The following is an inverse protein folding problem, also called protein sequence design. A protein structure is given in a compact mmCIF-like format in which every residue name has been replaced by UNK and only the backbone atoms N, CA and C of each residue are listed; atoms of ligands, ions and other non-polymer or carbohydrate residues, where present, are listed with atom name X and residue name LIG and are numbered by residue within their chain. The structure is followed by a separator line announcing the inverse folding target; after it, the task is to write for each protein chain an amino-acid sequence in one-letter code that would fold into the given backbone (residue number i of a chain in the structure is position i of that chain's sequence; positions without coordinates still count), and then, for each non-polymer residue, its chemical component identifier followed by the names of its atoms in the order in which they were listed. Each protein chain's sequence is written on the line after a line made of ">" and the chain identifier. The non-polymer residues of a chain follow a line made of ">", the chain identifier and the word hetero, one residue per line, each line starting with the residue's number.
data_IF_232815167224
#
_entry.id   IF_232815167224
#
_cell.length_a   1.000
_cell.length_b   1.000
_cell.length_c   1.000
_cell.angle_alpha   90.00
_cell.angle_beta   90.00
_cell.angle_gamma   90.00
#
_symmetry.space_group_name_H-M   'P 1'
#
loop_
_entity.id
_entity.type
_entity.pdbx_description
1 polymer ?
#
# COMPACT_ATOMS: atom_id res chain seq x y z
N UNK A 1 -30.70 -16.87 -18.11
CA UNK A 1 -30.12 -16.25 -18.54
C UNK A 1 -28.36 -16.63 -18.55
N UNK A 2 -27.93 -16.89 -20.04
CA UNK A 2 -26.84 -18.07 -19.82
C UNK A 2 -25.48 -17.14 -18.89
N UNK A 3 -24.37 -18.32 -18.18
CA UNK A 3 -23.78 -17.75 -17.56
C UNK A 3 -22.56 -17.85 -18.58
N UNK A 4 -21.87 -17.24 -18.97
CA UNK A 4 -20.40 -16.87 -19.17
C UNK A 4 -19.35 -16.82 -18.21
N UNK A 5 -18.74 -17.64 -18.34
CA UNK A 5 -17.97 -18.48 -17.55
C UNK A 5 -16.47 -17.83 -18.19
N UNK A 6 -16.26 -16.85 -17.55
CA UNK A 6 -14.68 -16.37 -17.96
C UNK A 6 -13.89 -17.14 -17.68
N UNK A 7 -12.81 -17.56 -18.19
CA UNK A 7 -12.03 -18.62 -18.22
C UNK A 7 -10.61 -17.31 -17.65
N UNK A 8 -10.22 -17.13 -16.86
CA UNK A 8 -9.00 -16.54 -16.49
C UNK A 8 -7.84 -17.51 -16.45
N UNK A 9 -7.01 -16.83 -17.78
CA UNK A 9 -5.84 -17.54 -18.32
C UNK A 9 -4.65 -16.66 -16.85
N UNK A 10 -3.99 -18.12 -16.36
CA UNK A 10 -3.12 -17.67 -15.26
C UNK A 10 -2.01 -17.54 -16.11
N UNK A 11 -1.23 -17.18 -16.81
CA UNK A 11 0.11 -16.55 -17.01
C UNK A 11 0.74 -16.81 -15.89
N UNK A 12 1.76 -17.97 -15.37
CA UNK A 12 2.75 -17.87 -14.42
C UNK A 12 4.24 -17.89 -15.58
N UNK A 13 4.35 -16.38 -15.57
CA UNK A 13 5.75 -16.14 -15.80
C UNK A 13 7.04 -16.16 -15.18
N UNK A 14 7.87 -17.50 -15.01
CA UNK A 14 8.40 -17.97 -14.40
C UNK A 14 10.11 -17.45 -15.15
N UNK A 15 10.37 -16.64 -14.77
CA UNK A 15 11.59 -16.45 -15.90
C UNK A 15 12.72 -16.41 -14.61
N UNK A 16 13.94 -16.71 -15.35
CA UNK A 16 14.86 -17.44 -14.47
C UNK A 16 15.72 -15.64 -13.57
N UNK A 17 15.57 -15.49 -12.82
CA UNK A 17 16.88 -14.49 -12.36
C UNK A 17 18.29 -14.57 -12.30
N UNK A 18 18.24 -14.13 -13.87
CA UNK A 18 19.94 -13.86 -14.09
C UNK A 18 20.16 -12.30 -13.25
N UNK A 19 20.71 -12.35 -12.44
CA UNK A 19 21.85 -10.90 -11.96
C UNK A 19 22.28 -10.36 -13.11
N UNK A 20 21.66 -9.26 -13.66
CA UNK A 20 22.17 -8.47 -14.01
C UNK A 20 22.64 -6.71 -13.38
N UNK A 21 23.72 -6.41 -13.68
CA UNK A 21 24.03 -5.04 -13.65
C UNK A 21 23.73 -4.00 -12.82
N UNK A 22 23.97 -3.00 -12.25
CA UNK A 22 23.54 -2.29 -11.18
C UNK A 22 23.18 -1.01 -12.50
N UNK A 23 22.20 -0.94 -12.88
CA UNK A 23 21.23 -0.18 -13.67
C UNK A 23 20.43 -0.48 -14.80
N UNK A 24 19.28 -1.46 -13.94
CA UNK A 24 18.49 -1.84 -14.56
C UNK A 24 16.98 -2.12 -14.51
N UNK A 25 15.80 -2.36 -15.11
CA UNK A 25 14.41 -2.54 -14.86
C UNK A 25 14.36 -3.47 -13.95
N UNK A 26 13.82 -3.35 -12.91
CA UNK A 26 13.18 -4.63 -11.62
C UNK A 26 12.04 -4.83 -12.21
N UNK A 27 11.52 -5.96 -11.98
CA UNK A 27 9.95 -6.20 -11.53
C UNK A 27 9.82 -6.98 -10.63
N UNK A 28 8.62 -6.51 -9.43
CA UNK A 28 7.74 -7.44 -8.43
C UNK A 28 6.67 -7.26 -8.53
N UNK A 29 6.19 -8.37 -7.78
CA UNK A 29 4.81 -8.64 -7.45
C UNK A 29 4.22 -9.41 -6.47
N UNK A 30 2.63 -9.25 -6.13
CA UNK A 30 2.35 -9.92 -5.52
C UNK A 30 0.87 -9.77 -5.78
N UNK A 31 -0.11 -11.33 -5.15
CA UNK A 31 -1.39 -12.13 -5.02
C UNK A 31 -1.83 -12.16 -3.81
N UNK A 32 -2.78 -11.80 -3.29
CA UNK A 32 -3.35 -12.27 -2.10
C UNK A 32 -4.98 -12.43 -2.72
N UNK A 33 -5.14 -13.55 -2.19
CA UNK A 33 -6.97 -13.94 -2.55
C UNK A 33 -7.68 -14.41 -1.04
N UNK A 34 -8.83 -14.33 -0.76
CA UNK A 34 -9.35 -15.20 0.45
C UNK A 34 -11.02 -15.45 -0.31
N UNK A 35 -11.57 -16.61 0.70
CA UNK A 35 -13.10 -16.67 0.67
C UNK A 35 -13.75 -15.95 2.32
N UNK A 36 -14.24 -14.62 1.90
CA UNK A 36 -14.88 -13.71 3.08
C UNK A 36 -16.04 -13.99 3.09
N UNK A 37 -16.82 -14.82 4.39
CA UNK A 37 -17.89 -14.77 4.24
C UNK A 37 -18.26 -14.44 5.59
N UNK A 38 -20.00 -13.68 5.70
CA UNK A 38 -20.10 -12.64 7.08
C UNK A 38 -21.55 -12.92 6.88
N UNK A 39 -22.09 -12.79 8.26
CA UNK A 39 -23.53 -12.66 8.96
C UNK A 39 -23.76 -11.71 10.06
N UNK A 40 -24.33 -10.73 9.38
CA UNK A 40 -24.62 -9.36 10.19
C UNK A 40 -26.19 -9.61 10.96
N UNK A 41 -26.58 -9.46 12.06
CA UNK A 41 -28.10 -9.12 12.78
C UNK A 41 -27.80 -8.15 13.27
N UNK A 42 -28.63 -6.88 12.34
CA UNK A 42 -28.89 -5.54 12.72
C UNK A 42 -29.90 -5.72 14.15
N UNK A 43 -30.01 -4.61 14.72
CA UNK A 43 -30.85 -4.93 16.09
C UNK A 43 -32.41 -4.74 15.89
N UNK A 44 -32.88 -4.59 14.51
CA UNK A 44 -34.46 -4.47 14.28
C UNK A 44 -34.91 -5.70 13.62
N UNK A 45 -33.78 -6.83 13.74
CA UNK A 45 -34.05 -8.22 14.02
C UNK A 45 -33.53 -8.56 11.94
N UNK A 46 -32.80 -7.79 11.12
CA UNK A 46 -32.78 -7.61 10.13
C UNK A 46 -31.94 -8.60 10.18
N UNK A 47 -31.77 -9.72 9.00
CA UNK A 47 -30.44 -10.63 8.92
C UNK A 47 -29.63 -9.88 7.52
N UNK A 48 -28.50 -10.35 7.28
CA UNK A 48 -27.98 -10.31 5.71
C UNK A 48 -26.06 -11.32 6.11
N UNK A 49 -26.57 -12.20 5.19
CA UNK A 49 -25.23 -12.83 4.51
C UNK A 49 -24.50 -12.09 3.76
N UNK A 50 -22.71 -12.21 3.54
CA UNK A 50 -22.60 -11.92 2.53
C UNK A 50 -21.34 -12.98 2.46
N UNK A 51 -20.73 -13.06 1.07
CA UNK A 51 -20.28 -14.71 0.92
C UNK A 51 -19.61 -14.19 -0.48
N UNK A 52 -18.13 -14.05 -0.70
CA UNK A 52 -17.22 -13.34 -1.93
C UNK A 52 -15.86 -14.07 -1.50
N UNK A 53 -15.14 -14.25 -3.03
CA UNK A 53 -14.10 -14.42 -3.16
C UNK A 53 -13.80 -13.17 -3.31
N UNK A 54 -13.19 -12.64 -2.64
CA UNK A 54 -12.38 -11.45 -2.74
C UNK A 54 -10.23 -11.69 -3.14
N UNK A 55 -9.77 -10.90 -4.67
CA UNK A 55 -8.40 -10.74 -4.45
C UNK A 55 -8.21 -9.47 -4.80
N UNK A 56 -6.63 -9.63 -4.56
CA UNK A 56 -5.72 -8.13 -5.01
C UNK A 56 -4.42 -9.01 -5.79
N UNK A 57 -4.39 -8.10 -6.74
CA UNK A 57 -2.98 -8.69 -7.89
C UNK A 57 -2.20 -7.07 -7.79
N UNK A 58 -0.89 -7.76 -7.34
CA UNK A 58 0.55 -5.79 -7.75
C UNK A 58 1.34 -6.62 -8.71
N UNK A 59 1.63 -5.27 -9.99
CA UNK A 59 2.57 -5.75 -10.28
C UNK A 59 3.29 -4.22 -10.59
N UNK A 60 4.66 -4.19 -10.15
CA UNK A 60 5.67 -3.04 -9.78
C UNK A 60 6.43 -3.49 -10.86
N UNK A 61 7.30 -1.81 -11.24
CA UNK A 61 8.04 -2.01 -12.12
C UNK A 61 8.82 -1.17 -11.71
N UNK A 62 10.42 -1.36 -11.34
CA UNK A 62 11.52 -0.19 -11.31
C UNK A 62 12.62 0.15 -11.52
N UNK A 63 13.07 1.24 -11.57
CA UNK A 63 14.39 1.54 -12.64
C UNK A 63 15.17 2.55 -11.80
N UNK A 64 16.47 2.10 -11.63
CA UNK A 64 17.47 2.27 -10.78
C UNK A 64 18.50 3.38 -11.76
N UNK A 65 18.38 4.54 -11.71
CA UNK A 65 19.32 5.18 -13.26
C UNK A 65 20.56 6.05 -12.71
N UNK A 66 20.57 5.79 -11.14
CA UNK A 66 22.01 6.31 -10.59
C UNK A 66 22.01 5.25 -9.45
N UNK A 67 23.06 5.33 -8.79
CA UNK A 67 22.99 4.91 -6.97
C UNK A 67 22.43 5.91 -6.15
N UNK A 68 21.83 6.47 -6.28
CA UNK A 68 20.73 7.10 -5.15
C UNK A 68 19.29 7.54 -5.81
N UNK A 69 19.51 7.21 -7.35
CA UNK A 69 17.77 7.73 -7.29
C UNK A 69 17.19 6.43 -8.16
N UNK A 70 15.76 6.13 -8.16
CA UNK A 70 15.46 5.07 -8.78
C UNK A 70 13.71 5.62 -9.04
N UNK A 71 12.85 5.18 -9.87
CA UNK A 71 11.60 5.80 -10.16
C UNK A 71 10.90 3.91 -10.00
N UNK A 72 9.57 4.06 -9.23
CA UNK A 72 8.86 3.17 -9.08
C UNK A 72 7.80 3.14 -9.63
N UNK A 73 7.22 2.34 -10.52
CA UNK A 73 5.59 2.19 -10.81
C UNK A 73 4.64 0.97 -10.60
N UNK A 74 3.58 1.12 -9.71
CA UNK A 74 3.02 -0.55 -9.56
C UNK A 74 1.82 -0.01 -10.05
N UNK A 75 0.89 -0.91 -10.70
CA UNK A 75 0.02 -1.71 -10.70
C UNK A 75 -0.76 -2.25 -9.82
N UNK A 76 -2.01 -2.20 -9.43
CA UNK A 76 -2.73 -2.64 -8.54
C UNK A 76 -3.96 -3.18 -9.29
N UNK A 77 -4.78 -4.21 -8.81
CA UNK A 77 -5.83 -4.59 -9.60
C UNK A 77 -7.01 -5.20 -7.99
N UNK A 78 -8.12 -4.82 -7.50
CA UNK A 78 -8.87 -5.25 -6.83
C UNK A 78 -10.32 -5.81 -7.32
N UNK A 79 -10.41 -7.02 -6.98
CA UNK A 79 -11.51 -8.37 -7.85
C UNK A 79 -12.56 -8.96 -6.47
N UNK A 80 -13.61 -8.77 -6.82
CA UNK A 80 -14.33 -9.84 -6.00
C UNK A 80 -14.99 -11.35 -7.03
N UNK A 81 -15.54 -12.14 -6.57
CA UNK A 81 -16.66 -12.77 -7.27
C UNK A 81 -18.08 -11.57 -7.39
N UNK A 82 -18.41 -10.81 -6.62
CA UNK A 82 -19.52 -10.03 -6.60
C UNK A 82 -19.63 -9.22 -7.27
N UNK A 83 -18.14 -8.62 -8.35
CA UNK A 83 -18.33 -7.27 -8.98
C UNK A 83 -18.89 -7.19 -10.10
N UNK A 84 -19.94 -6.37 -10.14
CA UNK A 84 -20.65 -5.91 -11.82
C UNK A 84 -19.51 -5.78 -13.16
N UNK A 85 -18.24 -5.99 -12.93
CA UNK A 85 -17.66 -5.73 -13.83
C UNK A 85 -15.88 -5.26 -13.70
N UNK A 86 -15.08 -4.75 -14.75
CA UNK A 86 -13.47 -4.15 -14.13
C UNK A 86 -13.20 -2.39 -15.25
N UNK A 87 -12.40 -2.09 -14.35
CA UNK A 87 -12.55 -0.88 -14.88
C UNK A 87 -11.03 -0.32 -14.64
N UNK A 88 -10.02 -0.23 -15.48
CA UNK A 88 -8.78 0.32 -15.43
C UNK A 88 -9.05 2.01 -15.22
N UNK A 89 -8.13 2.75 -14.61
CA UNK A 89 -8.15 4.31 -14.77
C UNK A 89 -6.83 4.16 -13.88
N UNK A 90 -6.30 5.88 -14.16
CA UNK A 90 -4.87 7.14 -13.91
C UNK A 90 -5.27 8.04 -13.54
N UNK A 91 -6.26 7.62 -12.30
CA UNK A 91 -6.77 8.96 -11.69
C UNK A 91 -5.71 9.25 -10.11
N UNK A 92 -6.24 10.93 -9.92
CA UNK A 92 -6.17 11.47 -8.80
C UNK A 92 -6.37 10.86 -7.27
N UNK A 93 -7.65 10.12 -7.47
CA UNK A 93 -8.63 9.90 -6.45
C UNK A 93 -8.90 8.12 -6.44
N UNK A 94 -9.23 7.83 -6.07
CA UNK A 94 -9.78 6.15 -5.89
C UNK A 94 -11.53 6.19 -6.06
N UNK A 95 -11.62 4.92 -6.16
CA UNK A 95 -12.67 4.49 -6.67
C UNK A 95 -13.89 5.07 -5.48
N UNK A 96 -13.54 4.89 -4.00
CA UNK A 96 -14.14 5.20 -2.98
C UNK A 96 -13.11 5.82 -1.98
N UNK A 97 -14.09 6.38 -1.03
CA UNK A 97 -13.29 7.20 -0.02
C UNK A 97 -12.22 6.42 0.74
N UNK A 98 -12.27 4.95 1.04
CA UNK A 98 -11.26 3.98 1.78
C UNK A 98 -9.79 3.44 0.14
N UNK A 99 -10.33 3.71 -0.49
CA UNK A 99 -9.16 3.29 -1.67
C UNK A 99 -9.94 2.45 -2.64
N UNK A 100 -9.07 1.62 -3.70
CA UNK A 100 -9.95 0.83 -5.07
C UNK A 100 -11.02 0.33 -4.88
N UNK A 101 -12.35 0.07 -5.29
CA UNK A 101 -13.47 -0.55 -5.41
C UNK A 101 -12.80 -1.41 -5.84
N UNK A 102 -13.89 -3.02 -5.87
CA UNK A 102 -13.60 -4.20 -6.07
C UNK A 102 -14.53 -4.28 -7.99
N UNK A 103 -13.55 -4.45 -9.01
CA UNK A 103 -13.18 -4.33 -10.38
C UNK A 103 -12.04 -3.33 -10.51
N UNK A 104 -11.96 -2.54 -9.93
CA UNK A 104 -10.83 -1.12 -10.04
C UNK A 104 -9.44 -2.00 -10.22
N UNK A 105 -9.03 -1.28 -11.58
CA UNK A 105 -7.28 -1.58 -11.87
C UNK A 105 -6.90 0.03 -11.73
N UNK A 106 -6.02 0.14 -10.97
CA UNK A 106 -5.09 1.54 -10.59
C UNK A 106 -3.75 1.51 -10.34
N UNK A 107 -2.65 2.63 -10.40
CA UNK A 107 -1.77 2.90 -10.07
C UNK A 107 -1.86 3.45 -8.42
N UNK A 108 -1.03 2.05 -7.58
CA UNK A 108 -0.99 2.31 -5.90
C UNK A 108 0.58 2.86 -5.61
N UNK A 109 1.21 2.98 -6.56
CA UNK A 109 2.96 3.27 -6.79
C UNK A 109 3.00 3.93 -7.81
N UNK A 110 3.91 5.20 -7.97
CA UNK A 110 4.25 5.94 -8.73
C UNK A 110 5.23 7.05 -8.05
N UNK A 111 5.92 6.90 -7.77
CA UNK A 111 7.60 8.14 -7.48
C UNK A 111 8.62 7.61 -8.08
N UNK A 112 9.32 8.88 -7.58
CA UNK A 112 10.61 8.95 -7.42
C UNK A 112 11.23 9.11 -5.89
N UNK A 113 12.37 8.00 -5.71
CA UNK A 113 13.08 7.69 -4.55
C UNK A 113 14.45 8.49 -4.73
N UNK A 114 15.05 8.91 -3.37
CA UNK A 114 16.36 9.47 -2.91
C UNK A 114 16.57 8.46 -2.44
N UNK A 115 18.14 7.96 -1.88
CA UNK A 115 18.81 7.56 -0.97
C UNK A 115 20.21 8.18 -0.66
N UNK A 116 20.33 9.01 0.22
CA UNK A 116 21.61 9.53 0.52
C UNK A 116 22.44 8.24 0.86
N UNK A 117 24.23 8.52 0.54
CA UNK A 117 25.01 7.13 1.05
C UNK A 117 25.52 7.40 2.27
N UNK A 118 25.58 6.50 2.99
CA UNK A 118 25.62 6.08 4.68
C UNK A 118 24.96 6.04 5.61
N UNK A 119 23.96 5.59 5.17
CA UNK A 119 23.05 5.46 5.79
C UNK A 119 22.05 6.88 5.99
N UNK A 120 22.13 8.03 5.34
CA UNK A 120 21.96 9.16 5.27
C UNK A 120 19.85 9.27 4.88
N UNK A 121 19.98 10.54 4.51
CA UNK A 121 18.08 10.62 4.22
C UNK A 121 17.74 9.89 3.31
N UNK A 122 16.46 9.51 3.12
CA UNK A 122 15.68 8.87 2.21
C UNK A 122 14.51 9.47 2.09
N UNK A 123 14.05 9.93 0.85
CA UNK A 123 12.85 10.57 -0.15
C UNK A 123 11.93 9.66 -0.88
N UNK A 124 11.02 9.96 -0.89
CA UNK A 124 9.74 9.55 -1.90
C UNK A 124 9.01 10.81 -2.22
N UNK A 125 9.42 10.84 -3.26
CA UNK A 125 7.99 12.37 -3.96
C UNK A 125 6.88 11.38 -5.19
N UNK A 126 5.53 11.69 -5.06
CA UNK A 126 4.40 11.50 -6.06
C UNK A 126 3.77 10.24 -5.47
N UNK A 127 3.26 9.31 -5.26
CA UNK A 127 2.24 8.38 -5.39
C UNK A 127 3.23 6.71 -4.73
N UNK A 128 2.84 7.22 -3.34
CA UNK A 128 3.65 5.60 -2.67
C UNK A 128 2.60 5.41 -1.67
N UNK A 129 2.95 3.98 -0.97
CA UNK A 129 2.95 3.36 0.42
C UNK A 129 3.69 3.50 1.49
N UNK A 130 3.10 3.60 2.95
CA UNK A 130 3.54 4.04 3.43
C UNK A 130 2.76 2.64 4.99
N UNK A 131 3.35 1.61 5.75
CA UNK A 131 3.38 1.28 6.33
C UNK A 131 4.24 1.30 8.02
N UNK A 132 3.61 1.88 8.81
CA UNK A 132 4.65 2.09 10.46
C UNK A 132 4.41 0.50 10.70
N UNK A 133 4.67 -0.54 10.96
CA UNK A 133 4.83 -1.87 11.63
C UNK A 133 5.26 -1.74 13.07
N UNK A 134 4.30 -1.77 14.37
CA UNK A 134 5.34 -2.02 15.38
C UNK A 134 5.37 -3.43 15.67
N UNK A 135 7.19 -3.76 15.71
CA UNK A 135 7.41 -5.22 16.01
C UNK A 135 6.87 -5.98 17.39
N UNK A 136 6.41 -6.62 16.61
CA UNK A 136 6.12 -7.75 17.83
C UNK A 136 4.45 -7.92 17.63
N UNK A 137 3.87 -7.07 17.36
CA UNK A 137 2.04 -7.45 17.57
C UNK A 137 1.83 -7.22 16.03
N UNK A 138 1.46 -8.32 15.48
CA UNK A 138 0.59 -8.47 13.63
C UNK A 138 -0.29 -7.87 14.23
N UNK A 139 -0.37 -6.99 13.00
CA UNK A 139 -1.85 -6.40 12.31
C UNK A 139 -1.63 -4.97 13.30
N UNK A 140 -1.34 -4.14 14.14
CA UNK A 140 -0.71 -2.97 14.62
C UNK A 140 -0.06 -1.82 14.33
N UNK A 141 -0.46 -1.19 13.27
CA UNK A 141 0.46 0.08 12.93
C UNK A 141 0.36 0.90 13.91
N UNK A 142 1.17 2.36 13.87
CA UNK A 142 1.02 3.47 14.87
C UNK A 142 0.44 4.09 13.26
N UNK A 143 -1.05 3.84 13.83
CA UNK A 143 -2.44 4.59 13.04
C UNK A 143 -2.25 4.73 11.15
N UNK A 144 -1.26 4.00 10.71
CA UNK A 144 -0.77 4.30 8.79
C UNK A 144 0.16 2.66 8.78
N UNK A 145 -1.21 2.13 7.76
CA UNK A 145 -0.96 0.92 7.23
C UNK A 145 -1.85 0.98 6.18
N UNK A 146 -1.31 1.39 4.99
CA UNK A 146 -1.91 1.52 3.21
C UNK A 146 -2.11 0.28 2.49
N UNK A 147 -3.28 -0.38 2.51
CA UNK A 147 -3.36 -1.25 1.68
C UNK A 147 -3.87 -2.54 2.80
N UNK A 148 -4.26 -2.69 3.71
CA UNK A 148 -4.55 -3.68 4.85
C UNK A 148 -5.15 -5.20 3.81
N UNK A 149 -5.15 -5.97 3.94
CA UNK A 149 -6.02 -7.68 3.56
C UNK A 149 -5.57 -7.24 1.85
N UNK A 150 -7.12 -7.25 1.24
CA UNK A 150 -6.88 -6.94 -0.10
C UNK A 150 -7.80 -5.73 -0.36
N UNK A 151 -7.41 -4.91 0.02
CA UNK A 151 -7.68 -3.35 -0.19
C UNK A 151 -6.76 -2.67 -1.29
N UNK A 152 -6.96 -2.13 -1.68
CA UNK A 152 -5.74 -0.87 -2.29
C UNK A 152 -6.01 0.19 -2.13
N UNK A 153 -4.97 1.27 -1.09
CA UNK A 153 -4.60 2.52 -1.02
C UNK A 153 -3.18 3.29 -1.72
N UNK A 154 -2.84 4.34 -1.43
CA UNK A 154 -2.02 4.84 -1.85
C UNK A 154 -2.26 6.08 -1.30
N UNK A 155 -1.19 6.84 -0.77
CA UNK A 155 -1.05 8.48 -0.76
C UNK A 155 -0.07 9.11 -1.72
N UNK A 156 -0.57 10.42 -2.07
CA UNK A 156 -0.14 11.57 -3.07
C UNK A 156 0.80 12.75 -2.42
N UNK A 157 2.20 12.41 -2.11
CA UNK A 157 2.81 13.43 -1.30
C UNK A 157 4.04 13.24 -1.59
N UNK A 158 5.31 13.48 -0.48
CA UNK A 158 6.66 13.42 -0.08
C UNK A 158 6.56 12.71 1.21
N UNK A 159 7.67 11.64 1.30
CA UNK A 159 7.80 11.01 2.34
C UNK A 159 9.35 11.33 2.28
N UNK A 160 9.67 11.67 3.43
CA UNK A 160 11.44 12.04 3.80
C UNK A 160 11.46 11.25 5.11
N UNK A 161 12.35 10.17 5.67
CA UNK A 161 13.20 9.91 6.18
C UNK A 161 14.71 9.84 6.39
N UNK A 162 14.97 10.71 7.41
CA UNK A 162 16.52 11.14 8.46
C UNK A 162 16.75 10.16 9.57
N UNK A 163 17.71 9.88 9.42
CA UNK A 163 18.80 9.46 10.65
C UNK A 163 18.96 10.25 11.76
N UNK A 164 18.05 10.20 12.70
CA UNK A 164 18.82 10.32 14.01
C UNK A 164 19.70 10.03 15.29
N UNK A 165 20.27 10.75 16.08
CA UNK A 165 20.67 10.25 17.16
C UNK A 165 20.35 9.26 17.93
N UNK A 166 21.43 8.06 18.37
CA UNK A 166 21.57 6.58 19.15
C UNK A 166 20.65 5.82 18.40
N UNK A 167 20.21 5.52 17.15
CA UNK A 167 19.84 4.43 16.10
C UNK A 167 18.27 5.14 15.96
N UNK A 168 18.00 5.99 16.40
CA UNK A 168 16.57 6.63 15.91
C UNK A 168 16.60 6.93 14.75
N UNK A 169 15.31 6.69 13.85
CA UNK A 169 14.93 7.54 12.52
C UNK A 169 13.90 8.24 12.29
N UNK A 170 13.74 9.73 11.96
CA UNK A 170 12.61 10.47 11.77
C UNK A 170 12.08 10.04 10.47
N UNK A 171 10.34 10.36 10.37
CA UNK A 171 10.21 10.35 9.37
C UNK A 171 8.69 11.39 9.01
N UNK A 172 8.65 12.21 8.31
CA UNK A 172 8.37 13.04 8.03
C UNK A 172 7.30 13.13 6.58
N UNK A 173 5.72 13.06 6.49
CA UNK A 173 5.17 12.57 5.43
C UNK A 173 4.42 14.61 5.01
N UNK A 174 3.99 14.65 3.81
CA UNK A 174 3.55 15.68 3.19
C UNK A 174 2.40 14.57 2.86
N UNK A 175 1.33 15.23 2.58
CA UNK A 175 0.10 14.33 1.66
C UNK A 175 -0.80 15.42 0.90
N UNK A 176 -0.96 15.44 -0.01
CA UNK A 176 -2.04 16.00 -0.87
C UNK A 176 -2.90 14.98 -1.29
N UNK A 177 -4.34 15.57 -0.22
CA UNK A 177 -6.04 14.34 -0.56
C UNK A 177 -6.95 15.41 -1.62
N UNK A 178 -6.99 14.68 -2.28
CA UNK A 178 -8.08 15.04 -2.77
C UNK A 178 -9.71 14.82 -2.53
N UNK A 179 -10.49 15.78 -3.24
CA UNK A 179 -12.08 15.62 -2.28
C UNK A 179 -12.79 14.97 -2.74
N UNK A 180 -12.95 14.22 -3.39
CA UNK A 180 -13.30 12.78 -3.67
C UNK A 180 -12.46 11.44 -3.14
N UNK A 181 -11.62 11.57 -1.60
CA UNK A 181 -11.03 10.76 -0.88
C UNK A 181 -9.84 10.01 -1.49
N UNK A 182 -8.61 9.84 -0.73
CA UNK A 182 -7.27 9.33 -0.82
C UNK A 182 -6.42 9.14 0.62
N UNK A 183 -7.07 8.01 1.33
CA UNK A 183 -5.91 7.95 2.62
C UNK A 183 -6.62 7.46 3.79
N UNK A 184 -5.21 7.47 5.36
CA UNK A 184 -5.90 6.75 6.30
C UNK A 184 -6.20 7.63 7.49
N UNK A 185 -6.23 9.16 7.26
CA UNK A 185 -6.70 9.80 8.61
C UNK A 185 -7.92 9.58 8.63
N UNK A 186 -8.39 9.44 9.85
CA UNK A 186 -9.94 9.43 10.64
C UNK A 186 -10.48 10.42 10.81
N UNK A 187 -11.71 11.06 11.17
CA UNK A 187 -12.37 12.23 11.47
C UNK A 187 -11.44 12.40 12.61
N UNK A 188 -11.16 13.79 13.05
CA UNK A 188 -12.48 14.88 12.78
C UNK A 188 -11.68 15.93 11.63
N UNK A 189 -11.03 15.15 10.90
CA UNK A 189 -9.88 16.42 9.70
C UNK A 189 -11.21 15.97 8.55
N UNK A 190 -12.40 17.12 8.26
CA UNK A 190 -12.89 17.36 7.25
C UNK A 190 -12.46 18.40 6.06
N UNK A 191 -12.28 17.69 4.78
CA UNK A 191 -11.29 17.84 4.06
C UNK A 191 -12.55 18.02 2.80
N UNK A 192 -13.53 18.26 2.61
CA UNK A 192 -14.83 18.58 1.88
C UNK A 192 -14.60 19.73 1.83
N UNK A 193 -14.05 20.82 2.67
CA UNK A 193 -13.95 22.00 2.01
C UNK A 193 -12.58 22.54 1.35
N UNK A 194 -13.04 23.62 0.30
CA UNK A 194 -11.74 23.60 -0.78
C UNK A 194 -10.17 24.06 -0.32
N UNK A 195 -10.26 24.46 0.94
CA UNK A 195 -8.84 25.67 1.05
C UNK A 195 -8.09 24.69 1.83
N UNK A 196 -8.24 23.83 2.35
CA UNK A 196 -7.07 23.19 3.30
C UNK A 196 -6.51 21.40 2.81
N UNK A 197 -6.01 21.03 1.89
CA UNK A 197 -5.96 19.60 0.79
C UNK A 197 -4.60 19.08 1.28
N UNK A 198 -3.66 19.75 1.97
CA UNK A 198 -2.58 19.01 2.83
C UNK A 198 -2.60 18.97 4.02
N UNK A 199 -2.43 17.64 3.88
CA UNK A 199 -2.02 16.69 5.85
C UNK A 199 -0.12 16.35 5.88
N UNK A 200 0.06 16.70 7.17
CA UNK A 200 1.34 16.30 7.73
C UNK A 200 1.37 15.18 8.96
N UNK A 201 2.06 14.30 8.77
CA UNK A 201 2.52 13.65 9.46
C UNK A 201 4.06 13.41 9.93
N UNK A 202 4.40 13.48 11.29
CA UNK A 202 5.52 12.88 11.96
C UNK A 202 5.70 12.33 12.79
N UNK A 203 6.40 11.43 12.65
CA UNK A 203 7.30 10.32 13.82
C UNK A 203 8.82 10.11 13.95
N UNK A 204 8.96 9.18 14.95
CA UNK A 204 10.20 8.58 15.22
C UNK A 204 10.15 7.32 15.31
N UNK A 205 10.83 6.27 14.72
CA UNK A 205 10.91 4.60 15.05
C UNK A 205 12.69 4.57 15.76
N UNK A 206 12.59 4.09 16.56
CA UNK A 206 14.21 3.19 16.95
C UNK A 206 13.87 1.44 17.02
N UNK A 207 14.57 0.84 15.91
CA UNK A 207 14.60 -1.05 15.97
C UNK A 207 15.40 -1.52 17.13
N UNK A 208 16.40 -0.69 17.45
CA UNK A 208 17.06 -1.33 18.36
C UNK A 208 16.60 -2.36 19.56
N UNK A 209 16.85 -3.04 19.75
CA UNK A 209 16.33 -3.96 20.74
C UNK A 209 16.38 -3.66 22.38
N UNK A 210 15.65 -2.99 23.00
CA UNK A 210 15.85 -2.42 23.97
C UNK A 210 15.37 -3.80 25.18
N UNK A 211 16.56 -4.69 25.51
CA UNK A 211 16.19 -6.31 26.14
C UNK A 211 17.07 -6.96 26.12
N UNK A 212 16.97 -8.21 26.66
CA UNK A 212 17.98 -9.24 26.53
C UNK A 212 16.93 -10.12 25.23
N UNK A 213 18.06 -10.35 23.91
CA UNK A 213 17.06 -10.80 22.81
C UNK A 213 16.60 -12.72 23.35
N UNK A 214 15.75 -12.98 22.96
CA UNK A 214 15.43 -14.42 23.31
C UNK A 214 16.08 -15.54 22.78
N UNK A 215 17.20 -15.26 21.73
CA UNK A 215 17.64 -16.18 21.12
C UNK A 215 19.14 -16.43 21.81
N UNK A 216 18.95 -16.31 23.25
CA UNK A 216 20.47 -17.22 23.81
C UNK A 216 19.91 -18.63 24.53
N UNK A 217 18.91 -19.11 23.97
CA UNK A 217 18.31 -19.86 24.28
C UNK A 217 18.33 -21.31 22.85
N UNK A 218 19.16 -21.40 22.29
CA UNK A 218 19.20 -23.11 21.18
C UNK A 218 20.96 -22.90 21.38
N UNK A 219 21.40 -23.64 22.40
CA UNK A 219 22.92 -24.58 22.17
C UNK A 219 22.46 -25.91 22.65
#
# INVERSE_FOLDING_TARGET
>A
MPARVLALAILLATAPVLAAEQNGWETSGDFRGGWFAGETRARDGGKSDSDAFNARLRFAVENSFSNRWAFRTRAAGRFSSEQDGTRAYLRGYAGNRTGAAFGDITLDEAYFSYTAPDNGPRMRIGRFQTVFNLPGVAAKSLDRDDSPNTDVTWTDGIHLEMPLAAGWRGHAIAEHRQRQGTGLARSPLDFDDGDSRISAFLGAENRQAWGPSPSAWCR
#
